data_IF_130278168356
#
_entry.id   IF_130278168356
#
_cell.length_a   1.000
_cell.length_b   1.000
_cell.length_c   1.000
_cell.angle_alpha   90.00
_cell.angle_beta   90.00
_cell.angle_gamma   90.00
#
_symmetry.space_group_name_H-M   'P 1'
#
loop_
_entity.id
_entity.type
_entity.pdbx_description
1 polymer ?
#
# COMPACT_ATOMS: atom_id res chain seq x y z
N UNK A 1 -1.01 16.06 25.35
CA UNK A 1 -1.46 15.64 24.29
C UNK A 1 -2.62 15.83 23.89
N UNK A 2 -2.61 16.61 22.59
CA UNK A 2 -3.76 16.26 21.83
C UNK A 2 -5.14 15.35 21.66
N UNK A 3 -6.53 15.66 22.11
CA UNK A 3 -7.34 14.99 21.57
C UNK A 3 -7.39 13.81 20.72
N UNK A 4 -6.83 14.29 19.54
CA UNK A 4 -6.36 13.30 18.58
C UNK A 4 -5.37 11.74 19.43
N UNK A 5 -4.52 12.21 19.61
CA UNK A 5 -3.67 11.74 20.32
C UNK A 5 -4.10 10.54 21.53
N UNK A 6 -4.78 11.01 22.28
CA UNK A 6 -5.57 10.05 23.09
C UNK A 6 -6.36 9.36 22.26
N UNK A 7 -7.75 9.64 21.41
CA UNK A 7 -8.35 8.96 20.70
C UNK A 7 -7.68 7.50 20.13
N UNK A 8 -6.50 8.19 18.88
CA UNK A 8 -5.99 7.22 18.63
C UNK A 8 -5.13 6.09 19.61
N UNK A 9 -4.65 6.37 20.71
CA UNK A 9 -4.45 5.37 21.36
C UNK A 9 -5.19 4.22 21.84
N UNK A 10 -6.22 4.54 22.05
CA UNK A 10 -7.62 3.64 22.24
C UNK A 10 -7.85 3.28 21.21
N UNK A 11 -8.01 3.41 19.90
CA UNK A 11 -8.43 2.59 19.08
C UNK A 11 -7.37 2.03 18.84
N UNK A 12 -5.74 2.12 18.28
CA UNK A 12 -4.48 1.30 19.10
C UNK A 12 -5.15 0.34 19.58
N UNK A 13 -5.45 0.20 20.72
CA UNK A 13 -5.43 -1.00 22.13
C UNK A 13 -6.28 -1.94 21.33
N UNK A 14 -7.85 -1.09 20.74
CA UNK A 14 -8.78 -2.12 20.41
C UNK A 14 -8.34 -2.97 19.29
N UNK A 15 -7.94 -2.25 18.15
CA UNK A 15 -7.33 -2.59 16.77
C UNK A 15 -6.05 -3.82 17.13
N UNK A 16 -5.04 -3.44 18.24
CA UNK A 16 -4.20 -4.41 18.57
C UNK A 16 -4.71 -5.70 18.76
N UNK A 17 -5.39 -5.36 19.96
CA UNK A 17 -6.24 -6.93 20.76
C UNK A 17 -7.04 -7.73 19.53
N UNK A 18 -7.76 -7.18 18.36
CA UNK A 18 -8.43 -7.35 17.46
C UNK A 18 -7.42 -8.48 16.71
N UNK A 19 -6.31 -8.26 16.14
CA UNK A 19 -5.27 -8.46 15.62
C UNK A 19 -4.74 -9.71 16.26
N UNK A 20 -4.08 -9.59 17.06
CA UNK A 20 -3.71 -10.95 18.01
C UNK A 20 -4.79 -11.60 18.42
N UNK A 21 -5.74 -11.46 18.21
CA UNK A 21 -6.73 -12.40 18.72
C UNK A 21 -6.93 -13.47 17.52
N UNK A 22 -7.01 -13.03 16.40
CA UNK A 22 -6.69 -13.88 14.73
C UNK A 22 -5.59 -14.29 15.16
N UNK A 23 -4.31 -13.34 14.85
CA UNK A 23 -3.03 -14.14 14.88
C UNK A 23 -2.83 -15.15 15.82
N UNK A 24 -3.47 -15.42 17.41
CA UNK A 24 -3.17 -16.49 18.05
C UNK A 24 -3.40 -17.55 17.49
N UNK A 25 -4.31 -17.86 16.74
CA UNK A 25 -4.15 -18.87 16.70
C UNK A 25 -4.48 -19.59 14.70
N UNK A 26 -2.91 -19.28 14.08
CA UNK A 26 -2.53 -18.96 12.60
C UNK A 26 -3.03 -20.09 11.41
N UNK A 27 -3.06 -21.25 12.15
CA UNK A 27 -3.64 -22.45 11.05
C UNK A 27 -4.81 -22.37 10.95
N UNK A 28 -5.84 -22.18 12.25
CA UNK A 28 -7.35 -22.11 11.81
C UNK A 28 -8.06 -20.86 11.04
N UNK A 29 -7.14 -19.74 11.64
CA UNK A 29 -7.55 -18.27 10.56
C UNK A 29 -7.49 -18.61 9.06
N UNK A 30 -5.71 -19.33 8.93
CA UNK A 30 -5.60 -19.31 7.27
C UNK A 30 -6.45 -20.75 6.97
N UNK A 31 -6.80 -21.67 7.21
CA UNK A 31 -7.92 -22.80 7.10
C UNK A 31 -9.31 -21.92 6.98
N UNK A 32 -9.51 -21.16 7.54
CA UNK A 32 -11.28 -20.34 7.36
C UNK A 32 -10.57 -19.50 6.09
N UNK A 33 -9.69 -18.76 6.12
CA UNK A 33 -9.31 -17.99 4.40
C UNK A 33 -9.61 -19.08 3.37
N UNK A 34 -8.69 -19.91 3.55
CA UNK A 34 -8.75 -21.11 2.07
C UNK A 34 -10.48 -21.36 2.31
N UNK A 35 -10.95 -21.96 2.72
CA UNK A 35 -12.30 -22.53 2.61
C UNK A 35 -13.25 -21.33 1.97
N UNK A 36 -13.08 -20.02 3.07
CA UNK A 36 -14.01 -19.50 2.23
C UNK A 36 -13.71 -18.65 0.64
N UNK A 37 -12.25 -18.89 0.27
CA UNK A 37 -11.59 -18.36 -1.09
C UNK A 37 -12.06 -19.61 -1.94
N UNK A 38 -12.02 -20.91 -1.40
CA UNK A 38 -12.12 -21.48 -2.49
C UNK A 38 -13.78 -22.22 -2.74
N UNK A 39 -14.62 -22.21 -1.93
CA UNK A 39 -15.92 -21.58 -1.85
C UNK A 39 -16.52 -20.50 -3.03
N UNK A 40 -15.84 -19.45 -2.22
CA UNK A 40 -16.17 -18.64 -3.46
C UNK A 40 -16.08 -18.19 -4.58
N UNK A 41 -14.82 -18.74 -5.13
CA UNK A 41 -14.32 -19.02 -6.05
C UNK A 41 -14.65 -20.21 -7.37
N UNK A 42 -15.54 -20.69 -6.84
CA UNK A 42 -15.70 -22.63 -7.17
C UNK A 42 -16.60 -22.37 -8.30
N UNK A 43 -17.22 -21.28 -8.52
CA UNK A 43 -17.98 -21.46 -10.49
C UNK A 43 -17.47 -20.24 -11.51
N UNK A 44 -16.36 -20.01 -10.91
CA UNK A 44 -15.66 -18.65 -11.74
C UNK A 44 -14.53 -20.03 -12.92
N UNK A 45 -14.01 -19.51 -13.93
CA UNK A 45 -13.35 -20.19 -14.98
C UNK A 45 -12.06 -20.88 -14.39
N UNK A 46 -11.62 -20.20 -13.69
CA UNK A 46 -10.44 -20.66 -13.16
C UNK A 46 -10.90 -22.03 -12.15
N UNK A 47 -12.08 -21.62 -11.50
CA UNK A 47 -12.39 -22.58 -10.22
C UNK A 47 -12.44 -23.88 -10.69
N UNK A 48 -13.34 -23.86 -12.31
CA UNK A 48 -13.47 -24.84 -12.81
C UNK A 48 -12.94 -25.36 -13.67
N UNK A 49 -11.90 -24.93 -14.19
CA UNK A 49 -10.26 -25.61 -14.48
C UNK A 49 -9.48 -26.40 -13.69
N UNK A 50 -9.61 -26.17 -12.42
CA UNK A 50 -9.22 -26.50 -11.21
C UNK A 50 -9.68 -27.26 -10.54
N UNK A 51 -10.83 -27.65 -10.51
CA UNK A 51 -11.64 -28.65 -9.89
C UNK A 51 -12.40 -28.43 -8.20
N UNK A 52 -12.23 -27.07 -8.18
CA UNK A 52 -12.50 -26.25 -6.67
C UNK A 52 -13.97 -26.79 -6.18
N UNK A 53 -14.83 -27.83 -6.71
CA UNK A 53 -16.10 -28.37 -6.19
C UNK A 53 -15.02 -29.43 -5.40
N UNK A 54 -13.93 -30.43 -5.76
CA UNK A 54 -13.28 -30.93 -5.28
C UNK A 54 -12.09 -30.77 -4.15
N UNK A 55 -11.86 -29.82 -3.85
CA UNK A 55 -10.83 -29.59 -2.85
C UNK A 55 -11.96 -28.96 -1.47
N UNK A 56 -11.74 -29.90 -0.48
CA UNK A 56 -11.75 -30.01 0.55
C UNK A 56 -10.68 -30.11 1.66
N UNK A 57 -9.85 -30.22 1.20
CA UNK A 57 -8.12 -30.22 1.83
C UNK A 57 -7.16 -29.23 1.69
N UNK A 58 -6.27 -28.91 2.21
CA UNK A 58 -5.13 -28.29 1.63
C UNK A 58 -4.80 -29.35 0.42
N UNK A 59 -3.79 -30.57 0.87
CA UNK A 59 -3.69 -31.54 -0.08
C UNK A 59 -4.59 -31.71 -1.54
N UNK A 60 -5.44 -31.59 -1.54
CA UNK A 60 -6.43 -31.42 -2.70
C UNK A 60 -6.36 -30.20 -3.33
N UNK A 61 -6.18 -29.38 -2.73
CA UNK A 61 -5.73 -28.03 -3.35
C UNK A 61 -4.12 -27.90 -4.55
N UNK A 62 -3.13 -28.59 -3.26
CA UNK A 62 -1.97 -28.81 -4.12
C UNK A 62 -1.82 -29.46 -5.47
N UNK A 63 -2.60 -30.46 -5.45
CA UNK A 63 -2.86 -31.45 -6.34
C UNK A 63 -3.56 -30.49 -7.58
N UNK A 64 -4.42 -30.09 -7.30
CA UNK A 64 -5.09 -29.34 -8.69
C UNK A 64 -4.99 -28.09 -8.63
N UNK A 65 -3.96 -26.92 -8.19
CA UNK A 65 -3.58 -25.95 -8.06
C UNK A 65 -1.92 -26.11 -7.91
N UNK A 66 -1.83 -25.70 -9.33
CA UNK A 66 0.02 -25.89 -9.41
C UNK A 66 0.31 -24.31 -9.57
N UNK A 67 1.73 -24.52 -8.58
CA UNK A 67 2.26 -22.52 -8.43
C UNK A 67 2.79 -22.22 -9.65
N UNK A 68 2.22 -21.12 -10.12
CA UNK A 68 2.57 -20.19 -11.34
C UNK A 68 3.06 -18.57 -11.45
N UNK A 69 3.90 -18.37 -12.40
CA UNK A 69 4.42 -17.43 -12.17
C UNK A 69 3.18 -16.18 -13.12
N UNK A 70 3.65 -15.13 -13.48
CA UNK A 70 2.04 -14.33 -13.75
C UNK A 70 2.03 -14.71 -15.37
N UNK A 71 3.14 -15.16 -16.15
CA UNK A 71 3.45 -15.74 -17.21
C UNK A 71 2.13 -16.87 -17.96
N UNK A 72 2.62 -17.43 -16.57
CA UNK A 72 1.07 -19.25 -16.63
C UNK A 72 -0.15 -18.46 -16.26
N UNK A 73 -0.71 -17.19 -15.68
CA UNK A 73 -1.51 -17.06 -15.36
C UNK A 73 -2.34 -15.42 -16.41
N UNK A 74 -1.56 -15.08 -17.37
CA UNK A 74 -1.65 -14.24 -18.58
C UNK A 74 -3.24 -14.23 -19.07
N UNK A 75 -3.45 -16.14 -19.51
CA UNK A 75 -4.34 -16.35 -20.29
C UNK A 75 -5.73 -16.09 -19.57
N UNK A 76 -5.87 -16.26 -18.27
CA UNK A 76 -7.26 -15.34 -17.59
C UNK A 76 -7.60 -14.40 -17.57
N UNK A 77 -5.55 -13.30 -17.41
CA UNK A 77 -5.46 -11.89 -17.23
C UNK A 77 -5.92 -10.98 -18.21
N UNK A 78 -5.86 -12.00 -19.91
CA UNK A 78 -6.45 -11.43 -21.02
C UNK A 78 -7.62 -11.46 -21.22
N UNK A 79 -8.25 -12.51 -20.71
CA UNK A 79 -9.48 -12.70 -20.95
C UNK A 79 -10.42 -11.64 -19.75
N UNK A 80 -9.88 -11.20 -18.63
CA UNK A 80 -10.74 -9.99 -17.82
C UNK A 80 -10.13 -8.90 -18.66
N UNK A 81 -9.15 -8.80 -19.26
CA UNK A 81 -9.10 -7.34 -20.00
C UNK A 81 -9.86 -7.02 -20.99
N UNK A 82 -10.33 -8.33 -21.32
CA UNK A 82 -11.69 -8.31 -23.23
C UNK A 82 -12.35 -7.98 -22.06
N UNK A 83 -12.49 -8.10 -20.86
CA UNK A 83 -13.86 -7.61 -20.23
C UNK A 83 -14.72 -8.63 -20.24
N UNK A 84 -14.05 -10.15 -20.00
CA UNK A 84 -14.88 -11.37 -19.41
C UNK A 84 -15.13 -11.39 -17.74
N UNK A 85 -16.20 -11.97 -17.56
CA UNK A 85 -16.62 -11.61 -15.53
C UNK A 85 -16.32 -13.16 -15.06
N UNK A 86 -16.11 -13.37 -13.95
CA UNK A 86 -15.77 -14.62 -13.40
C UNK A 86 -14.84 -15.69 -13.90
N UNK A 87 -13.65 -14.77 -13.98
CA UNK A 87 -12.72 -15.66 -14.45
C UNK A 87 -11.85 -16.10 -13.59
N UNK A 88 -11.12 -15.40 -12.86
CA UNK A 88 -9.92 -15.58 -11.75
C UNK A 88 -11.07 -15.62 -10.30
N UNK A 89 -11.84 -14.20 -10.04
CA UNK A 89 -12.60 -14.37 -8.87
C UNK A 89 -14.14 -14.14 -9.44
N UNK A 90 -15.37 -14.02 -8.75
CA UNK A 90 -16.59 -13.77 -9.34
C UNK A 90 -16.29 -12.50 -9.46
N UNK A 91 -18.13 -12.11 -10.77
CA UNK A 91 -17.26 -10.78 -11.24
C UNK A 91 -16.20 -9.75 -11.70
N UNK A 92 -16.32 -8.27 -12.37
CA UNK A 92 -15.30 -7.79 -12.64
C UNK A 92 -14.33 -7.37 -11.41
N UNK A 93 -13.32 -7.24 -11.65
CA UNK A 93 -12.21 -6.20 -10.31
C UNK A 93 -12.95 -5.13 -10.94
N UNK A 94 -12.92 -4.43 -10.13
CA UNK A 94 -12.86 -2.90 -9.93
C UNK A 94 -11.73 -2.25 -10.39
N UNK A 95 -10.53 -2.61 -10.64
CA UNK A 95 -9.50 -1.83 -11.22
C UNK A 95 -8.36 -3.07 -11.50
N UNK A 96 -7.23 -2.82 -12.29
CA UNK A 96 -6.27 -3.46 -12.57
C UNK A 96 -5.12 -2.46 -12.02
N UNK A 97 -4.35 -2.74 -10.82
CA UNK A 97 -3.16 -2.50 -10.50
C UNK A 97 -2.17 -2.57 -11.79
N UNK A 98 -1.89 -1.84 -12.38
CA UNK A 98 -0.16 -1.72 -12.95
C UNK A 98 0.97 -1.73 -12.58
N UNK A 99 1.83 -3.01 -12.83
CA UNK A 99 3.25 -2.72 -12.47
C UNK A 99 4.21 -2.03 -13.57
N UNK A 100 5.10 -1.17 -13.15
CA UNK A 100 6.25 -0.66 -13.49
C UNK A 100 6.75 -1.73 -14.51
N UNK A 101 6.46 -1.61 -16.34
CA UNK A 101 6.98 -2.69 -17.16
C UNK A 101 8.75 -3.38 -16.60
N UNK A 102 8.22 -4.82 -16.66
CA UNK A 102 9.52 -5.54 -16.80
C UNK A 102 9.59 -6.18 -18.93
N UNK A 103 10.52 -6.27 -18.79
CA UNK A 103 11.28 -6.86 -19.99
C UNK A 103 10.02 -7.45 -20.83
N UNK A 104 9.12 -8.30 -20.46
CA UNK A 104 7.60 -9.03 -21.11
C UNK A 104 6.59 -8.03 -21.07
N UNK A 105 6.68 -6.64 -20.42
CA UNK A 105 5.28 -4.94 -21.21
C UNK A 105 5.26 -5.13 -19.32
N UNK A 106 3.88 -4.59 -19.49
CA UNK A 106 3.28 -4.16 -18.06
C UNK A 106 1.98 -5.25 -17.66
N UNK A 107 2.15 -5.72 -16.42
CA UNK A 107 1.49 -6.87 -16.21
C UNK A 107 -0.09 -6.07 -15.46
N UNK A 108 -0.77 -6.75 -15.49
CA UNK A 108 -2.30 -6.28 -14.94
C UNK A 108 -2.60 -6.90 -13.94
N UNK A 109 -2.49 -6.34 -12.68
CA UNK A 109 -3.21 -7.43 -11.34
C UNK A 109 -4.77 -6.93 -11.36
N UNK A 110 -5.67 -7.65 -11.13
CA UNK A 110 -6.92 -7.27 -10.46
C UNK A 110 -6.75 -7.15 -9.41
N UNK A 111 -7.47 -5.49 -9.23
CA UNK A 111 -8.24 -5.61 -7.82
C UNK A 111 -9.49 -5.99 -7.67
N UNK A 112 -9.77 -6.91 -6.89
CA UNK A 112 -10.98 -7.24 -6.62
C UNK A 112 -11.98 -6.07 -5.78
N UNK A 113 -13.39 -6.00 -5.34
CA UNK A 113 -14.19 -5.36 -4.70
C UNK A 113 -13.94 -5.49 -3.18
N UNK A 114 -13.44 -6.80 -2.74
CA UNK A 114 -13.12 -7.29 -1.81
C UNK A 114 -12.02 -6.96 -1.12
N UNK A 115 -11.24 -7.30 -2.04
CA UNK A 115 -10.16 -6.86 -1.92
C UNK A 115 -9.39 -5.40 -1.82
N UNK A 116 -10.30 -4.34 -2.28
CA UNK A 116 -9.94 -2.91 -2.05
C UNK A 116 -10.13 -2.35 -0.82
N UNK A 117 -10.69 -3.25 0.56
CA UNK A 117 -10.40 -2.16 2.00
C UNK A 117 -9.43 -2.58 2.87
N UNK A 118 -8.61 -3.34 2.26
CA UNK A 118 -7.60 -4.40 2.94
C UNK A 118 -6.47 -3.30 2.45
N UNK A 119 -5.99 -2.55 1.29
CA UNK A 119 -5.23 -2.15 1.10
C UNK A 119 -4.77 -0.84 2.16
N UNK A 120 -6.01 -0.41 2.65
CA UNK A 120 -6.51 0.87 3.38
C UNK A 120 -6.28 0.69 4.78
N UNK A 121 -6.87 -0.57 4.96
CA UNK A 121 -7.00 -1.37 6.52
C UNK A 121 -5.72 -1.70 6.51
N UNK A 122 -4.81 -2.19 5.77
CA UNK A 122 -3.41 -2.62 6.73
C UNK A 122 -2.74 -1.89 6.57
N UNK A 123 -2.77 -0.39 5.89
CA UNK A 123 -1.75 0.84 6.19
C UNK A 123 -1.82 1.27 8.07
N UNK A 124 -3.48 1.50 7.55
CA UNK A 124 -3.68 2.37 9.50
C UNK A 124 -3.73 1.10 10.53
N UNK A 125 -3.43 -0.22 10.42
CA UNK A 125 -3.43 -1.01 10.99
C UNK A 125 -1.76 -1.15 11.41
N UNK A 126 -1.13 -1.15 10.62
CA UNK A 126 0.78 -0.69 10.81
C UNK A 126 0.33 0.45 11.78
N UNK A 127 0.46 1.61 11.40
CA UNK A 127 0.53 2.77 12.17
C UNK A 127 -0.43 2.53 13.73
N UNK A 128 -1.50 1.89 14.05
CA UNK A 128 -2.07 1.97 15.41
C UNK A 128 -1.04 0.82 15.81
N UNK A 129 -0.70 -0.33 15.02
CA UNK A 129 -0.07 -1.44 16.04
C UNK A 129 1.29 -0.39 16.61
N UNK A 130 2.14 0.45 15.85
CA UNK A 130 3.22 0.95 16.34
C UNK A 130 2.70 2.05 17.63
N UNK A 131 1.59 3.03 17.28
CA UNK A 131 1.07 3.83 18.21
C UNK A 131 1.01 2.36 19.72
N UNK A 132 -0.47 1.59 19.53
CA UNK A 132 -0.12 0.66 20.56
C UNK A 132 1.14 -0.10 21.00
N UNK A 133 2.27 -0.45 20.26
CA UNK A 133 3.55 -0.70 21.26
C UNK A 133 4.34 0.01 21.56
N UNK A 134 4.62 1.30 21.04
CA UNK A 134 5.05 2.53 21.67
C UNK A 134 4.49 3.19 22.80
N UNK A 135 3.59 3.69 22.57
CA UNK A 135 2.59 4.47 22.84
C UNK A 135 3.09 5.95 22.22
N UNK A 136 3.60 6.34 20.93
CA UNK A 136 3.40 7.52 20.79
C UNK A 136 2.82 7.64 19.27
N UNK A 137 1.95 8.43 19.76
CA UNK A 137 1.17 8.96 18.60
C UNK A 137 1.65 10.30 17.78
N UNK A 138 2.19 11.15 18.29
CA UNK A 138 2.07 12.46 18.23
C UNK A 138 2.87 12.94 16.32
N UNK A 139 2.85 12.44 16.29
CA UNK A 139 3.28 12.56 14.30
C UNK A 139 1.88 12.52 13.88
N UNK A 140 0.64 12.23 14.24
CA UNK A 140 -0.35 12.50 13.86
C UNK A 140 -1.05 14.31 13.87
N UNK A 141 -0.08 14.63 14.73
CA UNK A 141 -0.49 16.21 14.73
C UNK A 141 0.21 17.29 14.03
N UNK A 142 1.14 16.92 13.04
CA UNK A 142 1.78 17.64 11.96
C UNK A 142 1.27 17.19 10.61
N UNK A 143 1.65 17.79 9.02
CA UNK A 143 1.81 17.03 8.12
C UNK A 143 1.92 15.61 7.63
N UNK A 144 1.94 14.40 7.30
CA UNK A 144 2.01 13.62 6.35
C UNK A 144 2.56 13.47 4.59
N UNK A 145 2.97 12.63 4.66
CA UNK A 145 3.23 12.72 3.41
C UNK A 145 3.42 10.73 2.59
N UNK A 146 3.10 10.50 1.90
CA UNK A 146 2.94 9.41 1.39
C UNK A 146 3.60 9.90 -0.36
N UNK A 147 4.70 9.19 -0.54
CA UNK A 147 5.68 9.09 -1.58
C UNK A 147 4.77 8.14 -2.75
N UNK A 148 4.05 8.74 -3.52
CA UNK A 148 2.75 7.50 -4.50
C UNK A 148 3.56 8.01 -5.62
N UNK A 149 2.92 6.80 -6.70
CA UNK A 149 2.88 6.95 -7.98
C UNK A 149 1.39 8.00 -8.42
N UNK A 150 1.21 8.13 -9.44
CA UNK A 150 0.35 9.08 -10.01
C UNK A 150 -0.96 8.31 -9.87
N UNK A 151 -2.08 9.56 -9.15
CA UNK A 151 -3.14 8.62 -8.80
C UNK A 151 -4.44 8.76 -9.89
N UNK A 152 -3.79 8.93 -11.03
CA UNK A 152 -4.41 9.26 -12.68
C UNK A 152 -4.99 7.71 -12.65
N UNK A 153 -6.25 7.84 -13.35
CA UNK A 153 -7.03 6.43 -13.36
C UNK A 153 -7.20 6.22 -15.22
N UNK A 154 -6.50 5.44 -15.60
CA UNK A 154 -7.11 4.75 -17.22
C UNK A 154 -8.48 4.06 -17.00
N UNK A 155 -8.99 4.04 -18.40
CA UNK A 155 -9.72 2.62 -18.43
C UNK A 155 -9.52 1.53 -19.43
N UNK A 156 -9.76 0.19 -19.18
CA UNK A 156 -9.91 -0.84 -20.45
C UNK A 156 -10.45 -1.75 -19.74
N UNK A 157 -11.76 -1.71 -21.14
CA UNK A 157 -13.13 -2.57 -21.45
C UNK A 157 -13.86 -2.53 -20.12
N UNK A 158 -14.11 -0.85 -19.68
CA UNK A 158 -14.78 -0.81 -18.71
C UNK A 158 -14.54 -0.84 -17.08
N UNK A 159 -13.14 -1.74 -17.06
CA UNK A 159 -12.43 -1.50 -15.84
C UNK A 159 -11.22 -0.93 -15.68
N UNK A 160 -11.18 -0.35 -14.72
CA UNK A 160 -10.16 0.93 -14.21
C UNK A 160 -8.83 0.72 -14.05
N UNK A 161 -8.22 1.46 -14.20
CA UNK A 161 -6.65 0.86 -14.73
C UNK A 161 -5.85 2.04 -14.11
N UNK A 162 -4.21 1.22 -12.80
CA UNK A 162 -3.90 2.65 -12.26
C UNK A 162 -2.39 2.20 -11.43
N UNK A 163 -1.98 2.72 -11.18
CA UNK A 163 -0.62 2.27 -10.23
C UNK A 163 -1.45 2.04 -8.58
N UNK A 164 -0.93 1.13 -8.05
CA UNK A 164 -1.43 0.63 -7.00
C UNK A 164 -1.50 2.26 -5.85
N UNK A 165 -0.93 2.65 -5.74
CA UNK A 165 -0.55 3.59 -4.58
C UNK A 165 -1.66 4.47 -4.86
N UNK A 166 -1.42 4.99 -6.30
CA UNK A 166 -2.77 5.66 -7.05
C UNK A 166 -4.13 5.35 -6.96
N UNK A 167 -4.15 4.17 -7.13
CA UNK A 167 -5.71 4.00 -7.00
C UNK A 167 -5.77 3.87 -5.08
N UNK A 168 -5.25 3.69 -4.28
CA UNK A 168 -5.14 3.81 -2.97
C UNK A 168 -5.61 5.06 -2.30
N UNK A 169 -4.96 6.05 -3.27
CA UNK A 169 -5.20 7.48 -2.75
C UNK A 169 -6.82 7.93 -3.23
N UNK A 170 -7.81 7.22 -4.01
CA UNK A 170 -8.70 7.56 -3.63
C UNK A 170 -9.68 7.03 -2.81
N UNK A 171 -9.14 6.10 -1.85
CA UNK A 171 -10.02 5.90 -0.79
C UNK A 171 -9.86 6.36 0.38
N UNK A 172 -8.86 7.49 0.81
CA UNK A 172 -8.11 8.05 1.65
C UNK A 172 -9.62 8.81 2.00
N UNK A 173 -9.76 8.45 3.65
CA UNK A 173 -10.92 9.08 4.01
C UNK A 173 -10.92 11.10 3.95
N UNK A 174 -11.69 11.47 3.76
CA UNK A 174 -11.62 13.55 3.46
C UNK A 174 -11.01 13.92 4.71
N UNK A 175 -11.22 13.62 6.39
CA UNK A 175 -10.90 13.95 7.27
C UNK A 175 -8.95 14.06 7.32
N UNK A 176 -8.57 12.38 6.84
CA UNK A 176 -7.12 12.40 6.96
C UNK A 176 -6.52 13.25 5.39
N UNK A 177 -7.27 13.67 4.59
CA UNK A 177 -6.60 14.46 3.43
C UNK A 177 -6.17 15.68 3.95
N UNK A 178 -6.44 16.69 4.91
CA UNK A 178 -6.09 17.46 5.18
C UNK A 178 -4.72 18.04 5.61
N UNK A 179 -4.58 16.53 6.64
CA UNK A 179 -3.03 16.65 7.12
C UNK A 179 -1.73 15.98 5.92
N UNK A 180 -2.50 15.77 4.63
CA UNK A 180 -1.69 14.81 3.62
C UNK A 180 -0.96 15.73 2.53
N UNK A 181 0.15 15.59 2.30
CA UNK A 181 1.06 16.17 1.61
C UNK A 181 1.11 14.91 0.48
N UNK A 182 1.59 15.68 -1.07
CA UNK A 182 1.42 17.11 -1.53
C UNK A 182 -0.23 16.77 -2.39
N UNK A 183 -0.39 18.70 -2.84
CA UNK A 183 -1.39 18.59 -3.39
C UNK A 183 -1.96 17.32 -4.39
N UNK A 184 -3.29 17.51 -4.33
CA UNK A 184 -3.64 16.57 -5.86
C UNK A 184 -2.60 16.63 -7.43
N UNK A 185 -2.93 17.91 -7.51
CA UNK A 185 -1.93 18.95 -9.06
C UNK A 185 -0.67 18.08 -9.10
N UNK A 186 0.09 18.55 -7.74
CA UNK A 186 1.76 17.79 -7.72
C UNK A 186 1.91 16.32 -7.39
N UNK A 187 0.33 15.40 -7.05
CA UNK A 187 0.88 14.32 -7.22
C UNK A 187 0.36 13.37 -8.69
N UNK A 188 -0.38 14.25 -9.85
CA UNK A 188 -0.34 13.70 -10.73
C UNK A 188 0.57 14.00 -12.13
N UNK A 189 1.39 14.75 -11.48
CA UNK A 189 2.59 15.07 -12.27
C UNK A 189 3.05 13.66 -12.54
N UNK A 190 3.37 13.36 -14.49
CA UNK A 190 3.92 12.31 -14.77
C UNK A 190 5.51 12.31 -14.30
N UNK A 191 5.92 13.27 -14.93
CA UNK A 191 7.68 12.85 -14.99
C UNK A 191 8.04 12.90 -13.46
N UNK A 192 8.49 12.09 -13.13
CA UNK A 192 9.32 11.71 -11.91
C UNK A 192 9.70 12.59 -11.00
N UNK A 193 11.10 12.74 -11.97
CA UNK A 193 12.04 14.23 -11.19
C UNK A 193 11.59 15.44 -10.94
N UNK A 194 10.27 15.76 -11.86
CA UNK A 194 9.88 17.11 -11.82
C UNK A 194 8.40 17.05 -10.64
N UNK A 195 8.11 16.22 -10.75
CA UNK A 195 7.22 15.38 -9.40
C UNK A 195 7.85 15.41 -8.04
N UNK A 196 9.01 15.10 -7.92
CA UNK A 196 9.74 15.66 -6.37
C UNK A 196 10.11 16.83 -6.39
N UNK A 197 10.22 17.19 -7.44
CA UNK A 197 10.87 19.15 -7.13
C UNK A 197 9.63 19.65 -6.80
N UNK A 198 8.44 19.59 -7.62
CA UNK A 198 7.37 20.30 -6.95
C UNK A 198 6.89 19.70 -5.42
N UNK A 199 7.01 18.68 -4.90
CA UNK A 199 6.98 17.70 -3.82
C UNK A 199 7.89 18.47 -2.71
N UNK A 200 9.06 19.06 -2.78
CA UNK A 200 9.79 19.83 -2.48
C UNK A 200 9.23 21.18 -1.88
N UNK A 201 9.46 22.00 -2.97
CA UNK A 201 8.85 23.26 -2.83
C UNK A 201 7.12 23.26 -1.80
N UNK A 202 6.76 22.12 -2.27
CA UNK A 202 5.35 22.29 -1.04
C UNK A 202 5.46 21.74 -0.02
N UNK A 203 6.22 21.50 0.54
CA UNK A 203 6.83 20.31 2.31
C UNK A 203 8.00 21.00 2.44
N UNK A 204 8.91 22.27 1.92
CA UNK A 204 9.84 22.78 2.57
C UNK A 204 9.74 23.59 3.47
N UNK A 205 8.48 24.48 3.85
CA UNK A 205 8.08 24.96 4.93
C UNK A 205 7.16 24.03 5.82
N UNK A 206 7.27 23.17 5.46
CA UNK A 206 5.32 22.83 6.68
C UNK A 206 6.49 21.93 7.59
N UNK A 207 5.35 21.23 8.94
CA UNK A 207 5.45 20.44 9.90
C UNK A 207 5.63 19.34 9.05
N UNK A 208 6.78 18.86 8.49
CA UNK A 208 6.30 17.00 8.21
C UNK A 208 6.97 16.24 9.37
N UNK A 209 5.67 15.38 10.21
CA UNK A 209 5.75 14.38 11.11
C UNK A 209 6.29 13.17 10.99
N UNK A 210 5.34 12.60 9.81
CA UNK A 210 5.04 10.96 9.39
C UNK A 210 5.64 11.03 7.63
N UNK A 211 7.08 10.88 7.61
CA UNK A 211 7.19 10.51 6.01
C UNK A 211 6.94 9.17 5.63
N UNK A 212 6.69 8.65 4.40
CA UNK A 212 6.18 7.80 3.87
C UNK A 212 6.49 7.02 2.63
N UNK A 213 7.03 6.14 1.55
CA UNK A 213 6.91 6.27 0.73
C UNK A 213 7.94 4.25 0.42
N UNK A 214 8.88 4.24 -0.93
CA UNK A 214 9.70 3.17 -1.04
C UNK A 214 10.89 4.11 -0.88
N UNK A 215 11.81 3.58 0.42
CA UNK A 215 13.07 4.03 0.43
C UNK A 215 13.91 4.95 -0.78
N UNK A 216 14.15 4.34 -1.71
CA UNK A 216 14.73 4.77 -2.75
C UNK A 216 13.48 6.34 -3.43
N UNK A 217 12.70 6.61 -3.69
CA UNK A 217 11.92 7.65 -3.68
C UNK A 217 12.14 8.15 -2.79
N UNK A 218 12.11 8.32 -1.54
CA UNK A 218 12.04 9.11 -0.13
C UNK A 218 13.14 9.46 0.05
N UNK A 219 14.62 8.70 -0.54
CA UNK A 219 16.17 9.32 -0.53
C UNK A 219 16.04 10.71 -1.43
N UNK A 220 16.00 10.13 -2.85
CA UNK A 220 15.56 11.30 -3.52
C UNK A 220 15.22 12.37 -2.95
N UNK A 221 13.56 12.34 -2.64
CA UNK A 221 13.36 13.61 -2.21
C UNK A 221 14.08 14.08 -0.97
N UNK A 222 14.67 13.37 -0.04
CA UNK A 222 15.46 14.18 1.21
C UNK A 222 16.88 14.46 0.61
N UNK A 223 17.49 14.00 -0.36
CA UNK A 223 18.65 14.76 -1.11
C UNK A 223 18.48 15.93 -2.04
N UNK A 224 17.06 16.29 -2.56
CA UNK A 224 16.74 17.64 -3.17
C UNK A 224 16.40 18.44 -2.04
N UNK A 225 15.51 18.18 -0.93
CA UNK A 225 15.60 19.27 0.24
C UNK A 225 16.90 19.53 1.13
N UNK A 226 17.72 18.25 0.50
CA UNK A 226 19.05 18.90 1.57
C UNK A 226 19.84 19.91 0.44
N UNK A 227 19.93 19.38 -0.78
CA UNK A 227 19.99 20.28 -1.88
C UNK A 227 20.16 21.79 -1.99
N UNK A 228 18.45 21.75 -1.78
CA UNK A 228 18.05 23.05 -1.69
C UNK A 228 18.20 24.09 -0.63
N UNK A 229 18.22 23.54 0.91
CA UNK A 229 18.41 24.05 1.96
C UNK A 229 19.51 24.46 2.37
N UNK A 230 20.78 23.19 2.01
CA UNK A 230 21.91 23.24 2.60
C UNK A 230 21.39 22.36 4.25
N UNK A 231 20.85 22.02 4.84
CA UNK A 231 20.06 21.72 5.88
C UNK A 231 20.00 19.72 6.05
N UNK A 232 19.95 19.22 7.16
CA UNK A 232 19.60 17.87 7.40
C UNK A 232 17.88 18.32 7.42
N UNK A 233 17.42 16.93 7.10
CA UNK A 233 16.03 16.97 7.09
C UNK A 233 15.56 17.07 8.87
N UNK A 234 16.25 16.88 9.89
CA UNK A 234 15.67 17.19 10.80
C UNK A 234 15.59 18.12 11.51
N UNK A 235 16.50 19.27 10.96
CA UNK A 235 16.54 20.64 10.54
C UNK A 235 15.60 21.62 9.97
N UNK A 236 14.99 20.52 8.44
CA UNK A 236 13.98 21.16 7.93
C UNK A 236 12.51 20.48 8.44
N UNK A 237 12.36 19.55 9.20
CA UNK A 237 11.53 19.09 9.61
C UNK A 237 11.83 18.21 11.24
N UNK A 238 11.88 19.43 12.39
CA UNK A 238 11.79 19.08 13.69
C UNK A 238 11.43 17.81 14.06
N UNK A 239 10.05 17.71 13.70
CA UNK A 239 9.26 17.09 14.32
C UNK A 239 8.97 15.49 13.59
N UNK A 240 9.71 15.57 12.66
CA UNK A 240 9.95 14.06 11.79
C UNK A 240 10.13 13.05 12.31
N UNK A 241 9.60 12.36 13.04
CA UNK A 241 10.24 11.04 14.13
C UNK A 241 9.47 9.74 13.58
N UNK A 242 9.23 9.31 12.56
CA UNK A 242 8.52 7.84 11.87
C UNK A 242 8.63 8.37 10.58
N UNK A 243 9.68 7.33 10.15
CA UNK A 243 9.50 7.02 8.75
C UNK A 243 8.80 5.42 8.46
N UNK A 244 7.96 5.30 7.53
CA UNK A 244 7.05 4.24 6.97
C UNK A 244 7.12 3.80 5.71
N UNK A 245 8.26 2.85 5.76
CA UNK A 245 8.41 1.96 4.57
C UNK A 245 7.56 0.81 3.73
N UNK A 246 8.06 0.87 2.60
CA UNK A 246 7.80 -0.57 1.90
C UNK A 246 8.16 -0.71 0.45
N UNK A 247 7.94 -1.59 -0.27
CA UNK A 247 8.38 -2.10 -1.67
C UNK A 247 9.45 -2.57 -1.84
N UNK A 248 10.29 -2.45 -1.13
CA UNK A 248 11.86 -2.96 -1.12
C UNK A 248 12.45 -2.63 0.03
N UNK A 249 13.18 -3.61 0.75
CA UNK A 249 14.01 -4.07 1.87
C UNK A 249 15.03 -2.38 2.13
N UNK A 250 14.37 -1.78 3.59
CA UNK A 250 15.31 -0.79 4.00
C UNK A 250 16.24 -0.81 4.40
N UNK A 251 17.22 -1.60 5.03
CA UNK A 251 18.06 -2.23 5.51
C UNK A 251 19.09 -1.90 4.68
N UNK A 252 19.38 -1.50 3.32
CA UNK A 252 21.05 -1.19 2.45
C UNK A 252 20.20 0.63 2.43
N UNK A 253 19.28 1.24 3.25
CA UNK A 253 19.39 2.31 3.07
C UNK A 253 19.69 3.10 4.16
N UNK A 254 19.47 2.09 5.47
CA UNK A 254 19.08 3.22 6.22
C UNK A 254 20.48 4.37 7.44
N UNK A 255 21.53 3.48 6.85
CA UNK A 255 22.88 4.44 7.20
C UNK A 255 23.01 5.78 6.35
N UNK A 256 22.41 5.80 5.27
CA UNK A 256 22.45 7.17 3.95
C UNK A 256 21.02 7.92 4.49
N UNK A 257 20.13 7.34 4.81
CA UNK A 257 18.73 7.91 5.96
C UNK A 257 19.35 8.51 7.48
N UNK A 258 19.91 8.13 8.04
CA UNK A 258 20.20 8.18 9.27
C UNK A 258 21.06 9.46 8.70
N UNK A 259 21.92 10.03 8.13
CA UNK A 259 23.14 10.58 7.46
C UNK A 259 22.14 12.00 6.57
N UNK A 260 21.66 11.32 5.83
CA UNK A 260 20.24 12.49 5.47
C UNK A 260 19.56 13.29 6.34
N UNK A 261 19.03 12.64 7.44
CA UNK A 261 18.19 12.60 8.30
C UNK A 261 18.92 13.79 9.46
N UNK A 262 20.16 13.23 9.81
CA UNK A 262 20.63 13.76 10.48
C UNK A 262 20.71 13.29 12.60
N UNK A 263 19.61 12.72 13.00
CA UNK A 263 18.81 11.86 13.42
C UNK A 263 18.42 10.25 13.36
N UNK A 264 18.42 9.70 14.31
CA UNK A 264 17.58 8.53 14.27
C UNK A 264 16.31 8.82 14.22
N UNK A 265 15.13 8.11 13.52
CA UNK A 265 13.97 8.24 13.40
C UNK A 265 13.01 6.52 13.73
N UNK A 266 12.03 6.01 14.36
CA UNK A 266 11.48 4.89 14.33
C UNK A 266 11.62 5.04 13.09
N UNK A 267 11.16 3.75 12.32
CA UNK A 267 11.08 3.23 10.70
C UNK A 267 10.60 1.62 10.99
#
# INVERSE_FOLDING_TARGET
MSIKSIAAKLLAKKVQKRIYNWAAEPEKTQQKVFKQLILQAKDTVFGKDHHFEKITTYDDFKKHVPVRDYEALKPYIEQIIEGKSDVVWPQKPLYFAKTSGTTSGAKYIPITKESMPHHISAARNALLLYIAETGKADFINGKMIFLQGSPIIGNKNGVKTGRLSGIVAHYVPKYLQKNRMPSWETNCIEDWETKVDAIVEETVKENMTLISGIPSWVQMYFEKLTAKTGRNISEIFPNFNLFVYGGVNYEPYRNKFEKLIGKKVDS
#
